data_IF_699348434667
#
_entry.id   IF_699348434667
#
_cell.length_a   1.000
_cell.length_b   1.000
_cell.length_c   1.000
_cell.angle_alpha   90.00
_cell.angle_beta   90.00
_cell.angle_gamma   90.00
#
_symmetry.space_group_name_H-M   'P 1'
#
loop_
_entity.id
_entity.type
_entity.pdbx_description
1 polymer ?
#
# COMPACT_ATOMS: atom_id res chain seq x y z
N UNK A 1 -18.99 65.55 23.51
CA UNK A 1 -19.26 64.70 22.13
C UNK A 1 -19.09 63.24 21.82
N UNK A 2 -20.10 62.39 22.62
CA UNK A 2 -19.71 61.14 22.47
C UNK A 2 -21.01 60.16 21.28
N UNK A 3 -20.43 59.59 20.57
CA UNK A 3 -21.02 58.94 19.51
C UNK A 3 -20.79 57.30 20.08
N UNK A 4 -21.95 56.54 20.19
CA UNK A 4 -21.97 54.96 20.16
C UNK A 4 -22.30 54.38 18.88
N UNK A 5 -21.71 53.52 17.95
CA UNK A 5 -23.33 52.82 16.73
C UNK A 5 -22.70 51.43 17.10
N UNK A 6 -23.54 50.86 17.85
CA UNK A 6 -24.49 49.37 16.83
C UNK A 6 -23.63 48.42 16.40
N UNK A 7 -23.19 47.67 17.18
CA UNK A 7 -23.82 45.67 17.30
C UNK A 7 -23.94 45.34 15.72
N UNK A 8 -23.38 43.73 15.88
CA UNK A 8 -24.23 42.57 15.17
C UNK A 8 -23.26 42.36 13.77
N UNK A 9 -22.20 41.91 13.96
CA UNK A 9 -21.68 41.03 12.67
C UNK A 9 -22.06 39.71 13.19
N UNK A 10 -23.36 38.92 13.35
CA UNK A 10 -23.24 37.49 12.98
C UNK A 10 -23.11 37.03 11.71
N UNK A 11 -22.62 35.93 11.54
CA UNK A 11 -22.07 35.18 10.15
C UNK A 11 -21.01 34.07 10.37
N UNK A 12 -21.23 33.22 11.08
CA UNK A 12 -20.62 31.77 10.67
C UNK A 12 -21.29 30.92 9.82
N UNK A 13 -19.62 31.04 9.25
CA UNK A 13 -19.64 29.12 8.69
C UNK A 13 -18.45 29.13 8.76
N UNK A 14 -18.10 28.25 9.29
CA UNK A 14 -17.51 26.33 9.22
C UNK A 14 -16.84 26.16 7.93
N UNK A 15 -15.33 26.94 7.60
CA UNK A 15 -14.74 26.26 7.03
C UNK A 15 -13.14 25.62 7.36
N UNK A 16 -12.79 24.60 7.15
CA UNK A 16 -11.83 23.73 7.33
C UNK A 16 -12.32 22.64 8.71
N UNK A 17 -13.13 22.56 9.34
CA UNK A 17 -13.10 21.07 9.80
C UNK A 17 -13.89 19.87 8.65
N UNK A 18 -13.65 19.95 7.86
CA UNK A 18 -14.25 19.07 6.55
C UNK A 18 -13.31 18.57 5.45
N UNK A 19 -12.12 18.06 6.65
CA UNK A 19 -11.18 17.17 6.28
C UNK A 19 -11.11 15.78 7.33
N UNK A 20 -12.38 15.72 7.09
CA UNK A 20 -13.35 14.30 7.38
C UNK A 20 -12.55 13.24 7.19
N UNK A 21 -11.87 12.66 7.80
CA UNK A 21 -12.29 11.42 8.57
C UNK A 21 -13.54 10.72 7.96
N UNK A 22 -13.41 10.72 7.18
CA UNK A 22 -13.77 9.59 6.51
C UNK A 22 -12.56 8.21 6.77
N UNK A 23 -12.72 7.85 7.53
CA UNK A 23 -12.23 6.70 8.37
C UNK A 23 -12.96 5.74 7.70
N UNK A 24 -12.88 4.82 6.69
CA UNK A 24 -13.83 4.00 6.11
C UNK A 24 -14.06 2.71 6.73
N UNK A 25 -15.07 2.71 7.20
CA UNK A 25 -15.43 1.51 8.47
C UNK A 25 -14.69 0.28 7.49
N UNK A 26 -13.28 0.00 7.99
CA UNK A 26 -12.92 -1.41 7.47
C UNK A 26 -11.46 -1.59 7.01
N UNK A 27 -10.86 -0.10 7.29
CA UNK A 27 -9.68 0.23 7.09
C UNK A 27 -8.88 -0.19 8.30
N UNK A 28 -8.00 -1.29 8.22
CA UNK A 28 -6.82 -1.53 9.24
C UNK A 28 -5.91 -0.20 9.32
N UNK A 29 -5.64 0.43 10.32
CA UNK A 29 -4.89 1.14 10.59
C UNK A 29 -3.53 1.26 9.94
N UNK A 30 -2.75 1.70 9.39
CA UNK A 30 -1.52 1.13 8.33
C UNK A 30 -0.26 1.16 10.02
N UNK A 31 -0.55 1.93 11.46
CA UNK A 31 0.69 1.53 12.50
C UNK A 31 0.02 0.00 13.05
N UNK A 32 -1.16 -0.76 13.48
CA UNK A 32 -1.51 -1.91 13.37
C UNK A 32 -0.51 -3.22 12.72
N UNK A 33 -0.68 -2.92 11.34
CA UNK A 33 -0.33 -4.09 10.36
C UNK A 33 1.27 -4.24 10.10
N UNK A 34 2.46 -2.75 10.32
CA UNK A 34 3.29 -2.80 10.57
C UNK A 34 3.24 -3.24 11.74
N UNK A 35 3.16 -2.93 12.83
CA UNK A 35 3.45 -3.38 14.16
C UNK A 35 3.49 -5.05 14.11
N UNK A 36 2.46 -5.70 13.64
CA UNK A 36 2.21 -7.15 13.72
C UNK A 36 3.54 -7.85 13.12
N UNK A 37 4.11 -7.27 12.20
CA UNK A 37 5.39 -7.67 11.06
C UNK A 37 6.30 -6.65 10.94
N UNK A 38 7.22 -5.97 12.08
CA UNK A 38 8.45 -5.18 12.11
C UNK A 38 9.58 -5.28 11.17
N UNK A 39 9.18 -4.32 10.20
CA UNK A 39 10.52 -4.58 9.24
C UNK A 39 10.33 -5.70 8.30
N UNK A 40 9.24 -6.22 8.18
CA UNK A 40 8.90 -7.45 6.89
C UNK A 40 8.22 -6.59 5.86
N UNK A 41 7.60 -5.74 5.80
CA UNK A 41 6.65 -4.90 5.05
C UNK A 41 7.14 -3.26 4.90
N UNK A 42 6.79 -2.79 3.86
CA UNK A 42 6.90 -1.60 2.90
C UNK A 42 5.83 -0.92 2.67
N UNK A 43 6.36 0.37 2.69
CA UNK A 43 4.69 1.41 2.13
C UNK A 43 4.76 1.02 0.74
N UNK A 44 3.97 1.17 -0.31
CA UNK A 44 3.97 1.06 -1.97
C UNK A 44 3.95 2.56 -2.30
N UNK A 45 3.89 2.95 -3.63
CA UNK A 45 3.18 3.66 -4.34
C UNK A 45 1.91 4.34 -3.63
N UNK A 46 1.08 3.00 -3.31
CA UNK A 46 -0.02 3.49 -3.05
C UNK A 46 -0.78 3.49 -1.77
N UNK A 47 -1.50 4.28 -1.19
CA UNK A 47 -2.07 4.82 0.12
C UNK A 47 -2.61 3.18 0.50
N UNK A 48 -3.29 2.13 0.09
CA UNK A 48 -4.18 1.26 -0.15
C UNK A 48 -3.23 0.05 0.48
N UNK A 49 -1.86 -0.37 -0.22
CA UNK A 49 -0.98 -1.44 -0.18
C UNK A 49 -0.12 -1.31 0.71
N UNK A 50 0.46 -2.37 1.14
CA UNK A 50 1.87 -2.51 1.96
C UNK A 50 2.12 -3.71 1.14
N UNK A 51 3.77 -4.15 0.77
CA UNK A 51 3.98 -5.53 0.58
C UNK A 51 4.86 -5.92 1.40
N UNK A 52 5.69 -7.18 1.35
CA UNK A 52 6.84 -7.47 1.68
C UNK A 52 8.05 -6.48 1.25
N UNK A 53 9.50 -6.30 1.89
CA UNK A 53 10.52 -5.89 1.62
C UNK A 53 11.28 -7.26 0.06
N UNK A 54 12.14 -6.71 -0.31
CA UNK A 54 12.82 -7.16 -0.92
C UNK A 54 13.83 -7.55 -0.80
N UNK A 55 14.98 -8.03 -1.02
CA UNK A 55 16.43 -8.29 -0.90
C UNK A 55 16.72 -6.83 -1.94
N UNK A 56 17.48 -6.24 -1.80
CA UNK A 56 18.14 -5.39 -2.75
C UNK A 56 19.15 -5.84 -3.89
N UNK A 57 19.91 -6.81 -3.91
CA UNK A 57 19.67 -8.08 -4.86
C UNK A 57 19.68 -9.46 -4.50
N UNK A 58 19.26 -10.12 -5.70
CA UNK A 58 19.25 -11.26 -5.42
C UNK A 58 19.17 -12.02 -6.82
N UNK A 59 19.76 -13.23 -6.75
CA UNK A 59 20.19 -14.29 -7.65
C UNK A 59 18.65 -14.60 -8.45
N UNK A 60 19.11 -14.35 -9.98
CA UNK A 60 18.00 -15.07 -11.21
C UNK A 60 17.33 -16.12 -10.52
N UNK A 61 16.39 -16.55 -10.81
CA UNK A 61 15.62 -17.65 -10.44
C UNK A 61 15.85 -18.71 -9.49
N UNK A 62 16.58 -17.71 -8.07
CA UNK A 62 16.86 -18.24 -6.78
C UNK A 62 15.25 -18.19 -6.02
N UNK A 63 14.91 -18.62 -4.99
CA UNK A 63 13.55 -18.57 -3.84
C UNK A 63 14.19 -17.64 -3.18
N UNK A 64 13.26 -16.55 -2.80
CA UNK A 64 13.50 -15.37 -1.92
C UNK A 64 13.74 -16.13 -0.39
N UNK A 65 14.50 -15.01 0.21
CA UNK A 65 14.22 -15.63 1.64
C UNK A 65 13.04 -15.42 2.09
N UNK A 66 12.27 -14.54 2.08
CA UNK A 66 11.01 -14.53 3.04
C UNK A 66 9.96 -14.95 1.77
N UNK A 67 8.79 -15.35 1.91
CA UNK A 67 7.82 -15.02 0.90
C UNK A 67 7.05 -13.76 0.89
N UNK A 68 7.35 -13.47 -0.73
CA UNK A 68 6.12 -12.10 -0.41
C UNK A 68 5.01 -11.82 -0.79
N UNK A 69 4.65 -11.03 -0.05
CA UNK A 69 2.71 -10.71 0.10
C UNK A 69 2.82 -9.07 -0.28
N UNK A 70 1.52 -9.50 -0.68
CA UNK A 70 0.53 -7.64 -0.85
C UNK A 70 -0.28 -7.73 0.43
N UNK A 71 -0.75 -6.68 1.06
CA UNK A 71 -0.84 -6.75 1.82
C UNK A 71 -1.79 -5.51 1.80
N UNK A 72 -3.53 -5.39 1.75
CA UNK A 72 -4.19 -4.34 1.24
C UNK A 72 -4.94 -3.90 3.00
N UNK A 73 -4.56 -2.34 2.98
CA UNK A 73 -5.22 -1.67 4.07
C UNK A 73 -6.86 -1.62 3.97
N UNK A 74 -7.00 -1.30 3.23
CA UNK A 74 -8.61 -1.30 3.16
C UNK A 74 -9.35 -2.06 2.13
N UNK A 75 -11.00 -2.88 2.51
CA UNK A 75 -11.26 -4.00 2.16
C UNK A 75 -10.79 -4.32 0.66
N UNK A 76 -10.57 -5.42 0.12
CA UNK A 76 -10.59 -6.03 -0.79
C UNK A 76 -11.12 -7.45 -1.07
N UNK A 77 -12.00 -8.11 -1.84
CA UNK A 77 -12.58 -8.95 -1.66
C UNK A 77 -11.85 -10.33 -1.85
N UNK A 78 -12.11 -10.85 -1.20
CA UNK A 78 -11.78 -12.79 -0.85
C UNK A 78 -11.88 -13.24 -2.52
N UNK A 79 -10.87 -13.72 -2.93
CA UNK A 79 -10.61 -14.64 -4.51
C UNK A 79 -10.17 -13.60 -5.50
N UNK A 80 -10.14 -12.03 -5.43
CA UNK A 80 -9.25 -10.97 -5.96
C UNK A 80 -7.65 -11.61 -6.68
N UNK A 81 -8.07 -11.80 -7.92
CA UNK A 81 -6.29 -12.28 -8.76
C UNK A 81 -5.75 -11.16 -8.32
N UNK A 82 -4.38 -11.31 -7.93
CA UNK A 82 -3.34 -10.04 -7.67
C UNK A 82 -1.81 -10.68 -8.50
N UNK A 83 -1.11 -9.39 -9.36
CA UNK A 83 -0.37 -10.34 -10.15
C UNK A 83 1.18 -9.37 -10.09
N UNK A 84 2.08 -9.84 -9.98
CA UNK A 84 3.50 -8.93 -10.05
C UNK A 84 4.07 -8.94 -11.37
N UNK A 85 4.50 -7.66 -11.68
CA UNK A 85 5.40 -7.81 -12.53
C UNK A 85 6.63 -6.71 -12.06
N UNK A 86 7.85 -6.83 -13.16
CA UNK A 86 8.85 -6.23 -12.71
C UNK A 86 9.44 -5.58 -14.10
N UNK A 87 10.10 -4.21 -13.94
CA UNK A 87 10.71 -3.90 -15.36
C UNK A 87 10.76 -2.37 -14.92
N UNK A 88 12.45 -2.24 -16.12
CA UNK A 88 13.22 -1.24 -16.08
C UNK A 88 13.24 -0.36 -17.27
N UNK A 89 14.25 0.29 -17.94
CA UNK A 89 14.56 0.58 -18.72
C UNK A 89 15.60 -0.52 -19.40
N UNK A 90 16.22 -1.32 -19.35
CA UNK A 90 16.94 -2.49 -20.01
C UNK A 90 16.14 -3.32 -20.28
N UNK A 91 15.06 -3.60 -19.31
CA UNK A 91 14.11 -5.30 -19.54
C UNK A 91 12.58 -4.52 -18.91
N UNK A 92 11.82 -3.93 -20.16
CA UNK A 92 10.40 -3.69 -19.77
C UNK A 92 9.75 -4.40 -18.92
N UNK A 93 9.64 -5.40 -19.41
CA UNK A 93 9.26 -6.54 -18.86
C UNK A 93 9.52 -7.80 -18.52
N UNK A 94 10.48 -7.82 -16.88
CA UNK A 94 11.27 -9.25 -16.63
C UNK A 94 10.39 -10.41 -16.41
N UNK A 95 10.95 -11.68 -16.45
CA UNK A 95 10.47 -13.53 -16.74
C UNK A 95 10.09 -13.43 -15.35
N UNK A 96 8.97 -13.72 -14.53
CA UNK A 96 9.17 -14.22 -13.42
C UNK A 96 8.13 -15.35 -13.14
N UNK A 97 8.52 -16.09 -12.22
CA UNK A 97 7.39 -17.19 -12.03
C UNK A 97 6.86 -17.31 -10.54
N UNK A 98 5.66 -17.64 -10.49
CA UNK A 98 4.77 -18.09 -9.56
C UNK A 98 4.19 -16.60 -9.03
N UNK A 99 3.91 -15.45 -10.02
CA UNK A 99 3.87 -14.21 -10.37
C UNK A 99 2.76 -13.68 -9.80
N UNK A 100 1.57 -14.47 -9.30
CA UNK A 100 -0.23 -14.58 -9.32
C UNK A 100 0.29 -15.31 -8.16
N UNK A 101 -0.83 -14.70 -6.99
CA UNK A 101 -1.48 -14.88 -6.26
C UNK A 101 -2.45 -14.40 -5.74
N UNK A 102 -3.63 -15.29 -4.83
CA UNK A 102 -5.40 -15.02 -4.32
C UNK A 102 -5.06 -14.43 -3.32
N UNK A 103 -5.97 -13.36 -3.26
CA UNK A 103 -6.29 -12.06 -1.79
C UNK A 103 -6.96 -12.82 -0.78
N UNK A 104 -6.79 -13.45 0.30
CA UNK A 104 -7.61 -13.64 1.41
C UNK A 104 -7.44 -13.02 2.36
N UNK A 105 -8.69 -12.77 3.23
CA UNK A 105 -8.17 -11.96 4.16
C UNK A 105 -7.25 -10.62 4.40
N UNK A 106 -7.43 -9.66 3.20
CA UNK A 106 -6.74 -8.56 2.79
C UNK A 106 -5.31 -8.98 2.83
N UNK A 107 -4.39 -10.56 2.64
CA UNK A 107 -3.72 -10.80 2.15
C UNK A 107 -3.26 -11.89 1.13
N UNK A 108 -2.98 -11.34 0.21
CA UNK A 108 -2.15 -11.73 -1.20
C UNK A 108 -0.24 -12.63 -0.58
N UNK A 109 -0.42 -13.82 -0.16
CA UNK A 109 0.84 -14.32 -0.52
C UNK A 109 1.09 -15.08 -1.91
N UNK A 110 2.48 -15.34 -2.34
CA UNK A 110 2.99 -15.45 -3.15
C UNK A 110 3.76 -16.58 -2.74
N UNK A 111 3.19 -17.62 -3.44
CA UNK A 111 3.75 -18.72 -3.20
C UNK A 111 5.44 -19.48 -4.21
N UNK A 112 6.26 -19.42 -3.46
CA UNK A 112 7.71 -19.23 -4.54
C UNK A 112 7.82 -18.45 -5.73
N UNK A 113 7.64 -16.88 -5.04
CA UNK A 113 7.87 -15.94 -6.00
C UNK A 113 9.35 -15.62 -6.60
N UNK A 114 9.59 -15.69 -7.85
CA UNK A 114 10.89 -15.94 -8.60
C UNK A 114 11.16 -14.92 -9.61
N UNK A 115 12.37 -14.02 -9.55
CA UNK A 115 12.94 -13.48 -10.77
C UNK A 115 13.77 -14.44 -11.68
N UNK A 116 13.59 -14.09 -13.03
CA UNK A 116 14.02 -15.03 -13.36
C UNK A 116 14.55 -14.19 -14.37
N UNK A 117 14.29 -13.01 -15.32
CA UNK A 117 14.51 -12.02 -15.72
C UNK A 117 15.62 -10.91 -14.92
N UNK A 118 16.92 -10.69 -16.16
CA UNK A 118 18.36 -10.00 -15.26
C UNK A 118 17.96 -8.70 -15.20
N UNK A 119 18.15 -7.45 -14.10
CA UNK A 119 17.81 -6.34 -14.24
C UNK A 119 19.41 -5.52 -15.05
N UNK A 120 20.04 -5.69 -15.86
CA UNK A 120 21.26 -5.30 -15.92
C UNK A 120 22.33 -5.60 -15.46
N UNK A 121 23.97 -5.17 -15.40
CA UNK A 121 25.18 -4.98 -14.79
C UNK A 121 25.23 -3.51 -13.92
#
# INVERSE_FOLDING_TARGET
MHLPLDLHGSGGVADSADKMSEFIMGERPLSEVLSEHPGELVRTGSPNFVCSVLPSHWRSNKTLPVAFKVVALGEVGDGTTVTIRAGNDENHCAELRNFTAIMKNQVAKFNDLRFVGRSGR
#
